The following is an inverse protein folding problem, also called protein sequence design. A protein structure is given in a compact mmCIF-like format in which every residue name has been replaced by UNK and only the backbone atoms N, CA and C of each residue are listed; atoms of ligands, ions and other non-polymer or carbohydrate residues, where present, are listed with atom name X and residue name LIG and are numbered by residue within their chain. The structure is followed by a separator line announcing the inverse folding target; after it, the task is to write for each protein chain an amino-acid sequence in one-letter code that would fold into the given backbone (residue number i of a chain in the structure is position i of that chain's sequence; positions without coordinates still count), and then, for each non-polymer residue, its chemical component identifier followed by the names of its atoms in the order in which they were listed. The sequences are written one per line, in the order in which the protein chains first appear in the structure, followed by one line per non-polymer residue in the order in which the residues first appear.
data_IF_415601148887
#
_entry.id   IF_415601148887
#
_cell.length_a   1.000
_cell.length_b   1.000
_cell.length_c   1.000
_cell.angle_alpha   90.00
_cell.angle_beta   90.00
_cell.angle_gamma   90.00
#
_symmetry.space_group_name_H-M   'P 1'
#
loop_
_entity.id
_entity.type
_entity.pdbx_description
1 polymer ?
#
# COMPACT_ATOMS: atom_id res chain seq x y z
N UNK A 1 4.58 -35.38 9.57
CA UNK A 1 3.47 -35.13 8.93
C UNK A 1 3.68 -34.47 7.85
N UNK A 2 3.91 -34.92 6.35
CA UNK A 2 4.20 -33.96 5.16
C UNK A 2 2.86 -32.91 4.88
N UNK A 3 3.55 -31.63 5.22
CA UNK A 3 2.56 -30.70 5.25
C UNK A 3 2.38 -30.33 3.43
N UNK A 4 1.06 -29.84 3.46
CA UNK A 4 1.15 -30.38 1.86
C UNK A 4 0.15 -28.64 1.10
N UNK A 5 0.95 -27.72 0.98
CA UNK A 5 0.00 -26.38 0.58
C UNK A 5 -0.73 -26.54 0.08
N UNK A 6 -0.73 -27.59 -1.62
CA UNK A 6 -1.73 -27.00 -2.45
C UNK A 6 -3.16 -28.32 -1.59
N UNK A 7 -2.82 -28.81 -0.40
CA UNK A 7 -4.20 -29.49 -0.24
C UNK A 7 -4.49 -29.03 1.09
N UNK A 8 -4.36 -28.13 1.82
CA UNK A 8 -4.45 -27.37 2.96
C UNK A 8 -5.31 -26.42 2.34
N UNK A 9 -4.98 -25.69 1.21
CA UNK A 9 -5.33 -24.43 0.42
C UNK A 9 -6.90 -24.66 -0.05
N UNK A 10 -6.71 -26.35 -0.74
CA UNK A 10 -8.09 -26.88 -1.17
C UNK A 10 -9.07 -27.36 -0.01
N UNK A 11 -8.69 -27.69 1.50
CA UNK A 11 -9.10 -28.09 2.41
C UNK A 11 -9.92 -26.50 2.82
N UNK A 12 -9.35 -25.48 3.13
CA UNK A 12 -9.59 -24.39 3.46
C UNK A 12 -10.56 -23.77 2.49
N UNK A 13 -10.69 -23.50 1.19
CA UNK A 13 -11.12 -23.15 0.01
C UNK A 13 -12.56 -24.00 0.16
N UNK A 14 -12.49 -24.76 0.16
CA UNK A 14 -13.90 -25.83 0.34
C UNK A 14 -14.77 -25.46 1.21
N UNK A 15 -14.03 -25.47 2.65
CA UNK A 15 -14.79 -25.04 3.68
C UNK A 15 -15.36 -23.54 3.88
N UNK A 16 -14.56 -22.39 3.30
CA UNK A 16 -14.93 -21.13 3.15
C UNK A 16 -16.30 -20.81 2.28
N UNK A 17 -15.87 -21.92 0.88
CA UNK A 17 -17.10 -21.38 -0.25
C UNK A 17 -18.15 -22.13 0.47
N UNK A 18 -18.80 -23.28 1.30
CA UNK A 18 -19.33 -23.86 1.83
C UNK A 18 -19.84 -22.85 3.10
N UNK A 19 -19.09 -22.38 4.13
CA UNK A 19 -19.54 -21.05 4.85
C UNK A 19 -20.39 -20.24 4.34
N UNK A 20 -20.13 -19.66 3.43
CA UNK A 20 -20.18 -18.37 2.44
C UNK A 20 -21.46 -18.68 1.64
N UNK A 21 -22.14 -19.81 1.56
CA UNK A 21 -22.98 -20.48 0.46
C UNK A 21 -22.96 -20.28 -0.45
N UNK A 22 -21.58 -20.11 -1.33
CA UNK A 22 -21.16 -20.17 -2.71
C UNK A 22 -21.60 -21.39 -3.16
N UNK A 23 -21.68 -21.59 -4.52
CA UNK A 23 -21.38 -22.65 -5.56
C UNK A 23 -20.23 -23.25 -4.96
N UNK A 24 -20.37 -24.58 -5.81
CA UNK A 24 -19.07 -25.56 -5.54
C UNK A 24 -17.95 -25.30 -6.61
N UNK A 25 -16.79 -25.51 -6.49
CA UNK A 25 -15.76 -25.42 -6.88
C UNK A 25 -15.10 -26.10 -7.92
N UNK A 26 -15.07 -25.83 -9.32
CA UNK A 26 -15.08 -26.07 -10.38
C UNK A 26 -13.77 -26.46 -10.63
N UNK A 27 -12.66 -25.03 -10.46
CA UNK A 27 -11.38 -25.32 -10.89
C UNK A 27 -10.46 -24.58 -9.95
N UNK A 28 -9.34 -24.36 -9.77
CA UNK A 28 -8.63 -23.99 -8.93
C UNK A 28 -7.19 -23.81 -9.38
N UNK A 29 -6.71 -22.45 -9.24
CA UNK A 29 -5.24 -22.00 -9.83
C UNK A 29 -4.66 -21.44 -9.08
N UNK A 30 -3.30 -21.82 -8.82
CA UNK A 30 -2.18 -20.56 -8.40
C UNK A 30 -2.90 -19.04 -8.93
N UNK A 31 -2.53 -17.74 -8.02
CA UNK A 31 -2.17 -16.66 -8.78
C UNK A 31 -0.61 -16.58 -8.81
N UNK A 32 -0.36 -15.77 -9.60
CA UNK A 32 0.98 -15.38 -10.11
C UNK A 32 2.28 -17.32 -10.28
N UNK A 33 1.85 -18.01 -10.93
CA UNK A 33 2.54 -18.98 -11.11
C UNK A 33 2.08 -19.92 -10.13
N UNK A 34 3.17 -19.88 -8.85
CA UNK A 34 2.84 -21.07 -7.91
C UNK A 34 1.77 -20.81 -6.51
N UNK A 35 1.58 -19.20 -6.58
CA UNK A 35 0.81 -19.11 -6.10
C UNK A 35 1.14 -18.20 -4.70
N UNK A 36 2.94 -18.28 -4.65
CA UNK A 36 3.59 -17.87 -3.64
C UNK A 36 3.94 -16.58 -3.75
N UNK A 37 2.44 -14.97 -2.72
CA UNK A 37 3.00 -14.20 -2.47
C UNK A 37 3.71 -13.92 -1.51
N UNK A 38 4.63 -12.59 -0.61
CA UNK A 38 5.42 -12.42 -0.03
C UNK A 38 5.08 -12.80 1.20
N UNK A 39 3.81 -12.75 1.99
CA UNK A 39 3.18 -13.32 2.96
C UNK A 39 2.25 -14.00 2.86
N UNK A 40 1.38 -14.46 1.69
CA UNK A 40 0.17 -15.04 1.52
C UNK A 40 0.66 -15.86 0.56
N UNK A 41 -0.27 -17.26 0.82
CA UNK A 41 -0.56 -18.14 -0.54
C UNK A 41 -2.22 -17.81 -0.62
N UNK A 42 -1.81 -17.45 -2.61
CA UNK A 42 -3.03 -16.92 -3.17
C UNK A 42 -3.62 -17.87 -4.11
N UNK A 43 -4.73 -17.92 -4.00
CA UNK A 43 -5.70 -19.14 -5.43
C UNK A 43 -6.92 -18.40 -5.90
N UNK A 44 -6.73 -18.53 -7.33
CA UNK A 44 -8.14 -18.18 -7.90
C UNK A 44 -9.07 -19.57 -7.88
N UNK A 45 -10.41 -19.66 -7.45
CA UNK A 45 -11.03 -20.78 -7.78
C UNK A 45 -12.34 -19.66 -8.55
N UNK A 46 -12.70 -20.88 -9.62
CA UNK A 46 -13.86 -21.04 -10.58
C UNK A 46 -14.87 -21.66 -10.10
N UNK A 47 -15.85 -21.09 -9.89
CA UNK A 47 -17.34 -22.10 -9.00
C UNK A 47 -18.55 -22.15 -10.35
N UNK A 48 -19.11 -23.09 -9.88
CA UNK A 48 -20.42 -23.61 -11.13
C UNK A 48 -21.09 -22.75 -11.56
N UNK A 49 -21.34 -21.59 -10.93
CA UNK A 49 -22.30 -20.51 -11.51
C UNK A 49 -21.33 -19.20 -12.01
N UNK A 50 -20.40 -19.89 -12.44
CA UNK A 50 -19.39 -19.10 -13.57
C UNK A 50 -18.42 -17.66 -12.35
N UNK A 51 -18.68 -17.51 -11.80
CA UNK A 51 -18.06 -16.60 -10.45
C UNK A 51 -16.71 -17.00 -10.21
N UNK A 52 -15.93 -16.13 -9.84
CA UNK A 52 -14.48 -16.47 -9.69
C UNK A 52 -14.21 -15.61 -8.41
N UNK A 53 -13.66 -16.34 -7.21
CA UNK A 53 -13.02 -16.11 -6.01
C UNK A 53 -11.75 -16.14 -5.83
N UNK A 54 -11.31 -15.37 -5.07
CA UNK A 54 -9.74 -15.67 -4.43
C UNK A 54 -9.80 -16.02 -2.83
N UNK A 55 -9.26 -17.22 -2.83
CA UNK A 55 -8.57 -17.60 -1.20
C UNK A 55 -6.92 -16.90 -0.87
N UNK A 56 -7.15 -16.28 -0.11
CA UNK A 56 -6.05 -16.32 0.58
C UNK A 56 -5.60 -16.53 1.76
N UNK A 57 -4.31 -17.16 2.16
CA UNK A 57 -4.35 -17.84 3.21
C UNK A 57 -2.50 -17.22 3.52
N UNK A 58 -2.77 -16.63 4.97
CA UNK A 58 -1.57 -16.35 5.53
C UNK A 58 -0.73 -17.51 5.82
N UNK A 59 0.44 -16.88 5.51
CA UNK A 59 1.89 -17.78 6.09
C UNK A 59 2.01 -18.46 7.71
N UNK A 60 0.79 -17.34 8.50
CA UNK A 60 1.39 -17.37 9.81
C UNK A 60 -0.42 -17.15 9.96
N UNK A 61 -0.51 -17.68 11.42
CA UNK A 61 -1.49 -17.88 11.88
C UNK A 61 -2.39 -16.14 12.00
N UNK A 62 -3.53 -15.99 11.59
CA UNK A 62 -3.74 -14.28 11.33
C UNK A 62 -5.18 -14.17 11.70
N UNK A 63 -5.68 -12.86 12.69
CA UNK A 63 -6.90 -12.65 12.23
C UNK A 63 -7.97 -12.69 11.43
N UNK A 64 -9.55 -12.91 11.64
CA UNK A 64 -10.37 -12.51 10.44
C UNK A 64 -10.31 -11.41 10.48
N UNK A 65 -9.98 -10.71 8.81
CA UNK A 65 -10.44 -9.73 8.63
C UNK A 65 -11.91 -8.72 8.27
N UNK A 66 -13.03 -9.75 8.96
CA UNK A 66 -14.47 -9.59 8.97
C UNK A 66 -14.50 -7.81 9.56
N UNK A 67 -14.40 -7.73 10.31
CA UNK A 67 -14.34 -6.57 11.70
C UNK A 67 -14.07 -5.23 11.34
N UNK A 68 -12.33 -5.34 10.52
CA UNK A 68 -11.67 -4.66 9.99
C UNK A 68 -12.75 -4.37 8.25
N UNK A 69 -13.41 -4.97 7.38
CA UNK A 69 -13.99 -4.77 6.09
C UNK A 69 -15.06 -4.51 6.90
N UNK A 70 -15.48 -4.42 7.31
CA UNK A 70 -17.22 -3.96 8.17
C UNK A 70 -16.68 -3.07 8.60
N UNK A 71 -15.64 -2.22 9.35
CA UNK A 71 -15.73 -0.70 9.69
C UNK A 71 -15.35 -0.07 8.37
N UNK A 72 -14.94 -0.38 7.55
CA UNK A 72 -14.37 0.34 6.21
C UNK A 72 -15.66 0.62 5.51
N UNK A 73 -16.31 -0.40 5.23
CA UNK A 73 -18.11 -0.17 4.73
C UNK A 73 -18.93 0.52 5.21
N UNK A 74 -18.66 0.40 6.21
CA UNK A 74 -19.48 1.11 7.18
C UNK A 74 -19.32 3.13 7.45
N UNK A 75 -18.14 2.85 6.82
CA UNK A 75 -17.63 4.33 6.40
C UNK A 75 -17.76 5.05 5.03
N UNK A 76 -17.90 3.83 4.26
CA UNK A 76 -18.16 4.77 2.79
C UNK A 76 -17.11 4.02 1.90
N UNK A 77 -16.21 3.28 2.28
CA UNK A 77 -14.97 2.66 1.88
C UNK A 77 -15.47 1.44 0.86
N UNK A 78 -15.40 1.53 -0.27
CA UNK A 78 -15.12 0.43 -1.17
C UNK A 78 -14.19 -0.33 -1.19
N UNK A 79 -14.49 -1.57 -0.80
CA UNK A 79 -13.80 -2.82 -0.71
C UNK A 79 -13.88 -3.81 -1.51
N UNK A 80 -13.36 -4.89 -1.95
CA UNK A 80 -13.56 -6.22 -2.18
C UNK A 80 -14.35 -7.08 -1.56
N UNK A 81 -15.55 -7.67 -2.18
CA UNK A 81 -16.74 -8.49 -1.26
C UNK A 81 -15.83 -9.67 -0.38
N UNK A 82 -16.37 -9.59 0.64
CA UNK A 82 -15.18 -10.59 1.16
C UNK A 82 -16.45 -11.75 1.84
N UNK A 83 -16.13 -13.12 1.65
CA UNK A 83 -17.47 -13.89 1.46
C UNK A 83 -17.08 -14.44 2.78
N UNK A 84 -16.20 -15.09 3.40
CA UNK A 84 -16.06 -15.79 4.55
C UNK A 84 -14.24 -15.50 5.11
N UNK A 85 -13.79 -15.74 6.35
CA UNK A 85 -12.79 -16.09 6.53
C UNK A 85 -12.96 -17.04 7.78
N UNK A 86 -11.65 -17.10 8.59
CA UNK A 86 -11.61 -17.88 9.37
C UNK A 86 -10.91 -17.58 10.59
N UNK A 87 -10.53 -18.03 11.84
CA UNK A 87 -9.42 -17.64 12.36
C UNK A 87 -8.12 -18.11 12.53
N UNK A 88 -7.88 -19.25 11.16
CA UNK A 88 -6.50 -19.69 11.10
C UNK A 88 -5.77 -18.76 10.04
N UNK A 89 -6.43 -17.72 9.82
CA UNK A 89 -5.34 -16.92 8.60
C UNK A 89 -6.29 -17.21 7.24
N UNK A 90 -7.19 -17.69 7.16
CA UNK A 90 -7.89 -18.04 5.58
C UNK A 90 -9.07 -17.33 5.75
N UNK A 91 -9.07 -16.82 4.50
CA UNK A 91 -10.51 -15.82 3.82
C UNK A 91 -10.45 -15.76 2.65
N UNK A 92 -11.64 -15.47 2.32
CA UNK A 92 -12.10 -15.50 0.59
C UNK A 92 -12.86 -14.72 -0.19
N UNK A 93 -12.46 -13.82 -0.86
CA UNK A 93 -12.61 -12.84 -1.43
C UNK A 93 -13.39 -12.78 -2.67
N UNK A 94 -13.92 -11.56 -2.75
CA UNK A 94 -13.97 -11.70 -4.55
C UNK A 94 -13.03 -11.29 -5.19
N UNK A 95 -13.33 -12.37 -6.62
CA UNK A 95 -11.94 -12.67 -7.51
C UNK A 95 -12.35 -10.80 -8.36
N UNK A 96 -11.39 -9.63 -8.54
CA UNK A 96 -11.47 -9.02 -9.11
C UNK A 96 -10.67 -8.94 -10.39
N UNK A 97 -11.11 -9.04 -11.46
CA UNK A 97 -11.18 -9.30 -13.16
C UNK A 97 -10.07 -8.04 -13.20
N UNK A 98 -8.90 -8.23 -13.83
CA UNK A 98 -8.29 -7.30 -14.25
C UNK A 98 -6.78 -7.30 -14.52
N UNK A 99 -5.94 -6.03 -14.51
CA UNK A 99 -4.58 -6.73 -14.79
C UNK A 99 -4.17 -5.31 -13.02
N UNK A 100 -3.39 -5.50 -12.51
CA UNK A 100 -2.04 -4.67 -11.43
C UNK A 100 -2.38 -3.62 -12.36
N UNK A 101 -2.36 -1.77 -11.93
CA UNK A 101 -1.84 -0.64 -12.37
C UNK A 101 -0.61 -0.67 -12.33
N UNK A 102 0.45 -1.36 -11.73
CA UNK A 102 1.91 -1.82 -11.98
C UNK A 102 2.33 -2.15 -13.57
N UNK A 103 0.91 -3.77 -13.62
CA UNK A 103 1.54 -3.86 -14.96
C UNK A 103 0.73 -3.24 -15.95
N UNK A 104 -0.08 -2.27 -15.58
CA UNK A 104 -1.16 -1.30 -16.54
C UNK A 104 0.43 -0.30 -17.15
N UNK A 105 1.09 0.22 -16.17
CA UNK A 105 2.26 1.21 -16.03
C UNK A 105 3.60 0.56 -17.07
N UNK A 106 3.90 -0.49 -16.89
CA UNK A 106 4.76 -1.49 -17.52
C UNK A 106 4.59 -1.83 -19.08
N UNK A 107 3.11 -1.79 -19.05
CA UNK A 107 3.03 -1.94 -20.63
C UNK A 107 2.45 -0.60 -21.41
N UNK A 108 2.25 0.24 -20.85
CA UNK A 108 2.01 1.72 -21.52
C UNK A 108 0.43 1.72 -21.43
N UNK A 109 0.03 1.14 -20.80
CA UNK A 109 -1.54 1.30 -20.65
C UNK A 109 -2.32 1.39 -19.26
N UNK A 110 -1.41 2.15 -18.87
CA UNK A 110 -2.69 3.08 -17.68
C UNK A 110 -2.99 4.29 -18.03
N UNK A 111 -3.76 4.57 -18.73
CA UNK A 111 -4.28 6.00 -19.65
C UNK A 111 -4.85 6.97 -18.31
N UNK A 112 -4.68 8.64 -18.70
CA UNK A 112 -5.25 9.08 -18.31
C UNK A 112 -6.61 9.20 -17.10
N UNK A 113 -7.77 8.17 -17.80
CA UNK A 113 -8.48 8.05 -17.34
C UNK A 113 -8.67 7.05 -16.48
N UNK A 114 -7.43 6.00 -16.14
CA UNK A 114 -7.20 5.21 -15.33
C UNK A 114 -6.46 5.82 -14.19
N UNK A 115 -5.67 6.71 -14.07
CA UNK A 115 -5.11 7.82 -13.44
C UNK A 115 -6.33 8.36 -12.37
N UNK A 116 -7.22 9.37 -13.24
CA UNK A 116 -7.79 9.91 -12.83
C UNK A 116 -8.99 8.95 -11.34
N UNK A 117 -9.14 7.75 -12.14
CA UNK A 117 -10.08 6.60 -11.19
C UNK A 117 -9.17 6.57 -10.18
N UNK A 118 -8.25 6.36 -10.24
CA UNK A 118 -7.25 6.12 -9.26
C UNK A 118 -6.96 7.26 -8.04
N UNK A 119 -7.22 8.55 -8.67
CA UNK A 119 -7.16 9.49 -7.85
C UNK A 119 -8.78 9.35 -6.98
N UNK A 120 -9.87 9.25 -7.77
CA UNK A 120 -11.26 9.19 -7.67
C UNK A 120 -11.22 8.41 -5.97
N UNK A 121 -10.64 7.31 -6.26
CA UNK A 121 -10.62 5.93 -5.45
C UNK A 121 -10.17 6.33 -3.99
N UNK A 122 -8.67 6.96 -3.98
CA UNK A 122 -8.19 7.60 -3.11
C UNK A 122 -8.76 8.73 -2.22
N UNK A 123 -9.64 9.25 -3.17
CA UNK A 123 -10.48 10.62 -2.84
C UNK A 123 -11.54 9.84 -1.74
N UNK A 124 -11.99 8.87 -2.04
CA UNK A 124 -13.30 7.99 -1.49
C UNK A 124 -12.23 7.91 -0.06
N UNK A 125 -11.61 7.36 0.25
CA UNK A 125 -10.76 6.24 1.01
C UNK A 125 -10.63 7.71 2.39
N UNK A 126 -9.86 8.99 1.51
CA UNK A 126 -9.50 9.94 2.53
C UNK A 126 -10.73 10.53 2.30
N UNK A 127 -11.61 10.54 2.32
CA UNK A 127 -12.77 11.20 2.37
C UNK A 127 -13.44 10.90 4.12
N UNK A 128 -13.05 9.97 4.35
CA UNK A 128 -13.24 9.28 5.71
C UNK A 128 -12.37 10.09 6.89
N UNK A 129 -12.83 10.97 7.34
CA UNK A 129 -12.12 11.83 8.41
C UNK A 129 -12.77 11.75 9.69
N UNK A 130 -11.18 11.99 10.53
CA UNK A 130 -11.18 11.63 12.37
C UNK A 130 -10.85 13.37 12.60
N UNK A 131 -11.09 13.55 13.83
CA UNK A 131 -11.02 14.55 14.58
C UNK A 131 -9.11 14.57 14.96
N UNK A 132 -8.66 16.22 14.83
CA UNK A 132 -7.37 16.03 14.81
C UNK A 132 -6.55 16.21 16.39
N UNK A 133 -5.17 15.23 16.81
CA UNK A 133 -4.42 14.97 15.97
C UNK A 133 -4.51 13.24 15.80
N UNK A 134 -5.84 12.83 15.56
CA UNK A 134 -6.04 11.18 16.22
C UNK A 134 -5.27 10.23 15.02
N UNK A 135 -4.26 9.72 15.15
CA UNK A 135 -3.74 8.45 14.32
C UNK A 135 -3.93 7.15 15.08
N UNK A 136 -3.93 6.23 14.18
CA UNK A 136 -3.64 4.87 14.32
C UNK A 136 -4.39 3.53 13.74
N UNK A 137 -3.98 2.11 14.05
CA UNK A 137 -4.47 0.85 12.96
C UNK A 137 -6.32 0.80 13.46
N UNK A 138 -6.84 0.86 11.83
CA UNK A 138 -7.92 -0.31 12.30
C UNK A 138 -7.72 -1.74 12.23
N UNK A 139 -7.61 -2.10 13.51
CA UNK A 139 -7.03 -3.55 13.83
C UNK A 139 -8.37 -4.51 13.41
N UNK A 140 -8.17 -5.35 13.54
CA UNK A 140 -9.13 -6.59 13.18
C UNK A 140 -10.12 -6.13 14.30
N UNK A 141 -9.81 -6.54 15.59
CA UNK A 141 -11.31 -6.17 16.48
C UNK A 141 -11.29 -4.67 17.29
N UNK A 142 -10.60 -4.06 16.80
CA UNK A 142 -10.34 -2.34 17.64
C UNK A 142 -10.09 -1.38 16.90
N UNK A 143 -10.79 -0.07 16.73
CA UNK A 143 -10.01 1.32 16.65
C UNK A 143 -9.52 1.64 17.37
N UNK A 144 -8.31 1.58 17.66
CA UNK A 144 -7.00 2.76 18.42
C UNK A 144 -6.34 3.64 18.04
N UNK A 145 -6.82 4.83 18.75
CA UNK A 145 -6.76 5.72 18.13
C UNK A 145 -5.64 6.73 19.41
N UNK A 146 -4.56 7.31 18.86
CA UNK A 146 -3.97 7.86 19.70
C UNK A 146 -3.31 9.51 19.31
N UNK A 147 -3.72 10.35 20.26
CA UNK A 147 -2.98 11.88 19.32
C UNK A 147 -2.01 11.83 19.21
N UNK A 148 -1.38 12.07 18.37
CA UNK A 148 -0.06 12.06 17.14
C UNK A 148 0.14 13.41 16.38
N UNK A 149 1.37 14.32 16.80
CA UNK A 149 1.59 15.90 16.56
C UNK A 149 2.51 15.16 15.17
N UNK A 150 1.96 15.16 13.65
CA UNK A 150 2.49 15.31 12.54
C UNK A 150 3.83 15.93 12.64
N UNK A 151 4.33 16.91 12.90
CA UNK A 151 5.17 17.41 12.71
C UNK A 151 6.20 16.43 13.84
N UNK A 152 6.04 16.46 14.35
CA UNK A 152 7.37 15.69 15.67
C UNK A 152 7.23 14.08 14.95
N UNK A 153 6.65 13.65 14.42
CA UNK A 153 6.26 11.98 13.41
C UNK A 153 7.37 12.35 12.34
N UNK A 154 7.01 13.35 11.57
CA UNK A 154 7.96 13.47 10.38
C UNK A 154 9.68 14.07 10.96
N UNK A 155 9.82 15.17 11.70
CA UNK A 155 10.62 15.09 12.47
C UNK A 155 11.85 14.03 13.41
N UNK A 156 11.20 13.07 13.70
CA UNK A 156 11.84 11.77 14.41
C UNK A 156 12.01 11.19 13.03
N UNK A 157 10.92 10.68 12.24
CA UNK A 157 11.68 9.83 10.99
C UNK A 157 12.68 10.87 10.43
N UNK A 158 13.23 11.87 9.95
CA UNK A 158 14.03 12.59 9.43
C UNK A 158 15.76 12.36 10.58
N UNK A 159 15.02 12.62 11.66
CA UNK A 159 16.22 12.40 12.98
C UNK A 159 16.96 11.14 12.66
N UNK A 160 15.67 9.97 12.55
CA UNK A 160 16.12 8.23 12.69
C UNK A 160 16.92 8.48 11.13
N UNK A 161 16.44 8.44 9.95
CA UNK A 161 17.28 8.73 9.04
C UNK A 161 18.56 9.51 8.67
N UNK A 162 18.81 10.52 9.65
CA UNK A 162 19.77 10.86 9.89
C UNK A 162 21.07 10.16 10.12
N UNK A 163 20.70 9.46 11.06
CA UNK A 163 22.23 8.40 11.55
C UNK A 163 22.72 7.63 10.63
N UNK A 164 21.64 7.25 9.35
CA UNK A 164 21.64 6.45 8.27
C UNK A 164 22.69 7.42 7.24
N UNK A 165 22.13 8.36 7.00
CA UNK A 165 22.66 9.63 6.05
C UNK A 165 23.98 9.62 6.28
N UNK A 166 24.63 10.09 7.64
CA UNK A 166 25.64 10.17 8.16
C UNK A 166 26.61 9.52 7.53
N UNK A 167 26.31 8.46 7.81
CA UNK A 167 27.34 6.87 7.65
C UNK A 167 27.27 6.42 5.89
N UNK A 168 26.19 6.40 5.83
CA UNK A 168 26.39 6.21 4.01
C UNK A 168 25.98 7.01 2.81
N UNK A 169 25.79 8.57 3.18
CA UNK A 169 25.49 9.45 2.18
C UNK A 169 25.71 10.63 2.88
N UNK A 170 27.05 10.85 3.30
CA UNK A 170 26.89 12.31 4.22
C UNK A 170 26.93 13.68 3.30
N UNK A 171 26.61 13.55 2.31
CA UNK A 171 26.64 14.90 1.08
C UNK A 171 25.58 14.87 1.12
N UNK A 172 23.90 13.97 1.75
CA UNK A 172 22.74 14.48 1.19
C UNK A 172 22.46 15.36 3.31
N UNK A 173 23.24 15.32 3.91
CA UNK A 173 22.84 16.31 5.00
C UNK A 173 22.80 17.81 5.47
N UNK A 174 22.96 18.31 4.26
CA UNK A 174 22.20 19.62 3.71
C UNK A 174 20.80 20.02 3.45
N UNK A 175 20.46 18.34 2.54
CA UNK A 175 19.26 18.87 2.00
C UNK A 175 18.28 18.27 2.87
N UNK A 176 18.91 16.99 4.13
CA UNK A 176 18.08 16.92 5.25
C UNK A 176 17.64 18.18 5.81
N UNK A 177 18.89 18.88 6.53
CA UNK A 177 18.72 20.31 7.32
C UNK A 177 17.19 20.59 6.42
N UNK A 178 17.27 21.20 5.06
CA UNK A 178 16.48 22.05 4.15
C UNK A 178 15.54 21.61 4.52
N UNK A 179 14.83 20.35 4.13
CA UNK A 179 13.47 19.31 4.67
C UNK A 179 13.15 19.56 6.09
N UNK A 180 13.82 19.97 6.71
CA UNK A 180 13.80 20.07 8.15
C UNK A 180 13.04 21.63 8.56
N UNK A 181 14.01 22.26 8.29
CA UNK A 181 13.51 23.91 8.23
C UNK A 181 11.93 23.86 7.36
N UNK A 182 11.93 23.31 6.42
CA UNK A 182 10.68 23.79 5.70
C UNK A 182 9.57 23.15 6.72
N UNK A 183 9.67 22.00 7.34
CA UNK A 183 8.45 21.40 7.31
C UNK A 183 8.39 21.84 9.19
N UNK A 184 9.55 22.82 9.96
CA UNK A 184 8.97 23.60 10.97
C UNK A 184 8.49 25.11 10.45
N UNK A 185 8.79 25.54 9.41
CA UNK A 185 8.21 26.49 8.47
C UNK A 185 6.29 26.01 8.60
N UNK A 186 6.88 25.03 7.75
CA UNK A 186 4.75 24.99 7.08
C UNK A 186 4.18 23.75 8.83
N UNK A 187 4.87 23.64 9.85
CA UNK A 187 3.90 23.20 11.08
C UNK A 187 2.46 23.28 11.45
N UNK A 188 2.29 24.62 11.16
CA UNK A 188 1.03 25.01 11.55
C UNK A 188 -0.40 24.83 10.12
N UNK A 189 0.49 24.77 9.02
CA UNK A 189 -0.97 24.17 8.07
C UNK A 189 -0.23 22.13 8.03
N UNK A 190 0.41 21.68 8.21
CA UNK A 190 0.78 20.05 8.51
C UNK A 190 -0.13 20.01 9.59
N UNK A 191 -0.30 20.83 10.91
CA UNK A 191 -1.27 20.40 12.19
C UNK A 191 -2.38 20.72 12.09
N UNK A 192 -3.08 21.62 11.26
CA UNK A 192 -4.29 21.89 10.71
C UNK A 192 -4.96 21.10 9.81
N UNK A 193 -4.25 19.74 9.13
CA UNK A 193 -4.98 18.83 8.29
C UNK A 193 -5.52 17.45 9.19
N UNK A 194 -6.46 17.25 8.42
CA UNK A 194 -7.11 15.81 9.17
C UNK A 194 -7.00 14.44 9.07
N UNK A 195 -6.39 13.96 10.04
CA UNK A 195 -6.31 12.68 9.65
C UNK A 195 -7.50 11.81 8.57
N UNK A 196 -6.97 10.74 8.16
CA UNK A 196 -8.32 9.97 7.32
C UNK A 196 -7.65 8.38 7.68
N UNK A 197 -9.24 7.89 6.93
CA UNK A 197 -8.57 6.52 6.43
C UNK A 197 -7.57 6.57 5.66
N UNK A 198 -6.38 5.54 5.29
CA UNK A 198 -5.70 5.47 4.69
C UNK A 198 -5.71 3.83 4.46
N UNK A 199 -4.99 3.64 3.28
CA UNK A 199 -5.05 2.45 2.66
C UNK A 199 -4.33 1.77 3.20
N UNK A 200 -2.87 2.07 3.86
CA UNK A 200 -2.31 1.58 4.99
C UNK A 200 -0.94 0.80 4.38
N UNK A 201 -0.83 0.24 2.97
CA UNK A 201 0.00 -0.19 2.12
C UNK A 201 -0.54 0.10 1.01
N UNK A 202 -0.43 1.21 0.44
CA UNK A 202 -0.66 1.85 -0.74
C UNK A 202 0.04 1.74 -1.63
N UNK A 203 -0.13 0.85 -3.09
CA UNK A 203 0.98 0.45 -4.01
C UNK A 203 0.15 0.31 -5.21
N UNK A 204 1.37 0.06 -6.49
CA UNK A 204 0.68 -0.31 -7.64
C UNK A 204 0.22 -1.77 -7.62
N UNK A 205 0.95 -2.42 -7.48
CA UNK A 205 0.45 -3.58 -7.20
C UNK A 205 -0.53 -4.17 -6.51
N UNK A 206 -1.34 -3.37 -5.69
CA UNK A 206 -2.62 -3.16 -4.90
C UNK A 206 -3.36 -2.08 -5.15
N UNK A 207 -3.52 -2.31 -6.95
CA UNK A 207 -4.65 -1.43 -7.22
C UNK A 207 -4.88 -2.31 -8.52
N UNK A 208 -6.30 -2.89 -8.76
CA UNK A 208 -6.66 -3.82 -10.05
C UNK A 208 -7.37 -2.91 -11.01
N UNK A 209 -6.78 -2.81 -12.23
CA UNK A 209 -7.55 -1.84 -13.53
C UNK A 209 -8.76 -3.03 -14.36
N UNK A 210 -9.67 -2.78 -14.43
CA UNK A 210 -10.78 -3.56 -15.00
C UNK A 210 -10.30 -3.57 -16.55
N UNK A 211 -10.91 -3.97 -17.51
CA UNK A 211 -10.82 -4.25 -18.79
C UNK A 211 -11.84 -2.96 -19.14
N UNK A 212 -12.90 -2.65 -18.58
CA UNK A 212 -13.66 -0.71 -18.79
C UNK A 212 -12.68 0.04 -18.13
N UNK A 213 -11.54 0.07 -18.10
CA UNK A 213 -10.86 0.76 -16.69
C UNK A 213 -11.07 1.47 -15.72
N UNK A 214 -12.32 0.46 -15.09
CA UNK A 214 -12.33 0.67 -13.85
C UNK A 214 -11.39 0.27 -12.76
N UNK A 215 -11.49 1.04 -11.38
CA UNK A 215 -10.18 1.13 -10.35
C UNK A 215 -10.85 0.19 -9.19
N UNK A 216 -10.04 -0.53 -8.67
CA UNK A 216 -10.69 -1.45 -7.50
C UNK A 216 -9.13 -1.61 -6.31
N UNK A 217 -9.20 -0.62 -5.55
CA UNK A 217 -8.30 -0.82 -3.98
C UNK A 217 -8.37 -2.20 -3.94
N UNK A 218 -7.42 -3.31 -3.38
CA UNK A 218 -7.10 -4.72 -2.83
C UNK A 218 -5.96 -5.14 -2.12
N UNK A 219 -6.21 -5.61 -1.28
CA UNK A 219 -5.54 -5.94 0.34
C UNK A 219 -5.31 -4.55 1.37
N UNK A 220 -6.73 -5.18 1.59
CA UNK A 220 -6.75 -3.97 2.96
C UNK A 220 -6.51 -4.70 4.58
N UNK A 221 -4.94 -5.03 4.63
CA UNK A 221 -4.32 -5.41 5.45
C UNK A 221 -4.15 -4.63 6.70
N UNK A 222 -3.32 -3.38 5.94
CA UNK A 222 -3.06 -2.56 7.34
C UNK A 222 -3.89 -1.06 7.54
N UNK A 223 -5.03 -1.11 7.09
CA UNK A 223 -5.65 0.15 6.79
C UNK A 223 -5.57 0.83 7.98
N UNK A 224 -5.21 2.18 8.07
CA UNK A 224 -4.78 3.08 9.45
C UNK A 224 -5.18 4.68 9.16
N UNK A 225 -5.38 4.96 10.55
CA UNK A 225 -5.96 6.12 10.23
C UNK A 225 -4.96 7.41 10.84
N UNK A 226 -4.30 8.21 9.83
CA UNK A 226 -3.24 9.23 9.73
C UNK A 226 -3.53 10.09 8.84
N UNK A 227 -2.55 10.77 8.43
CA UNK A 227 -2.55 12.19 7.55
C UNK A 227 -2.38 11.80 6.10
N UNK A 228 -3.00 11.97 5.31
CA UNK A 228 -3.69 11.58 3.96
C UNK A 228 -2.19 12.11 3.28
N UNK A 229 -1.46 12.80 3.24
CA UNK A 229 -0.27 13.46 2.74
C UNK A 229 0.65 12.02 2.71
N UNK A 230 0.79 12.15 3.64
CA UNK A 230 2.10 10.91 3.70
C UNK A 230 1.37 9.11 2.91
N UNK A 231 0.06 8.97 2.79
CA UNK A 231 0.06 7.84 1.95
C UNK A 231 -0.09 8.04 0.35
N UNK A 232 -0.17 9.82 0.53
CA UNK A 232 -0.02 10.04 -1.10
C UNK A 232 1.69 10.14 -1.42
N UNK A 233 2.29 10.07 -0.49
CA UNK A 233 3.86 10.90 -0.75
C UNK A 233 4.20 9.53 -0.84
N UNK A 234 3.96 7.86 -0.39
CA UNK A 234 4.29 6.96 -0.36
C UNK A 234 3.67 6.12 -1.92
N UNK A 235 2.58 6.70 -2.20
CA UNK A 235 2.55 5.77 -3.29
C UNK A 235 2.65 6.84 -4.82
N UNK A 236 3.38 8.29 -4.67
CA UNK A 236 4.18 9.14 -5.25
C UNK A 236 5.40 8.72 -5.64
N UNK A 237 6.18 7.83 -4.52
CA UNK A 237 7.49 6.90 -4.41
C UNK A 237 7.32 5.86 -5.01
N UNK A 238 6.17 5.00 -4.91
CA UNK A 238 5.82 3.77 -5.44
C UNK A 238 5.63 4.05 -7.25
N UNK A 239 5.20 4.68 -6.87
CA UNK A 239 4.83 5.16 -9.03
C UNK A 239 6.86 5.26 -9.84
N UNK A 240 7.25 6.30 -8.87
CA UNK A 240 8.91 6.23 -9.11
C UNK A 240 9.30 5.21 -9.33
N UNK A 241 9.13 4.16 -8.47
CA UNK A 241 9.44 2.76 -8.57
C UNK A 241 9.20 2.20 -9.79
N UNK A 242 8.46 2.68 -10.31
CA UNK A 242 7.56 1.96 -11.30
C UNK A 242 8.16 2.53 -12.73
N UNK A 243 8.57 3.71 -12.79
CA UNK A 243 9.78 4.30 -13.66
C UNK A 243 8.99 5.26 -14.36
N UNK A 244 8.31 6.00 -13.46
CA UNK A 244 7.92 7.55 -13.56
C UNK A 244 8.02 8.22 -12.91
N UNK A 245 7.88 9.89 -12.76
CA UNK A 245 8.52 10.98 -12.37
C UNK A 245 8.00 10.79 -10.83
N UNK A 246 6.66 10.35 -10.44
CA UNK A 246 5.95 11.07 -9.43
C UNK A 246 4.46 10.21 -10.18
N UNK A 247 3.36 11.03 -9.14
CA UNK A 247 1.79 10.38 -10.12
C UNK A 247 1.54 11.84 -10.87
N UNK A 248 1.24 10.89 -11.92
CA UNK A 248 0.60 12.00 -13.28
C UNK A 248 -0.50 12.87 -12.68
N UNK A 249 -0.47 14.32 -13.11
CA UNK A 249 -1.52 15.12 -13.25
C UNK A 249 -3.08 15.05 -13.42
N UNK A 250 -3.08 13.79 -14.06
CA UNK A 250 -4.52 13.10 -14.25
C UNK A 250 -4.76 12.16 -12.57
N UNK A 251 -4.04 11.66 -12.53
CA UNK A 251 -4.29 11.45 -10.73
C UNK A 251 -5.25 12.52 -9.91
N UNK A 252 -4.20 13.85 -9.58
CA UNK A 252 -4.81 15.34 -8.83
C UNK A 252 -5.82 15.33 -9.47
N UNK A 253 -6.02 15.62 -10.77
CA UNK A 253 -7.76 15.80 -11.22
C UNK A 253 -8.82 15.08 -10.49
N UNK A 254 -8.06 14.30 -10.52
CA UNK A 254 -9.37 12.78 -10.08
C UNK A 254 -9.47 13.04 -8.34
N UNK A 255 -7.91 13.04 -7.78
CA UNK A 255 -8.08 13.30 -6.22
C UNK A 255 -8.83 14.48 -6.12
N UNK A 256 -9.17 15.40 -6.30
CA UNK A 256 -9.79 16.50 -6.73
C UNK A 256 -9.82 17.48 -5.37
N UNK A 257 -8.24 17.28 -4.54
CA UNK A 257 -8.18 17.79 -3.65
C UNK A 257 -7.18 18.71 -3.85
N UNK A 258 -6.70 20.04 -3.39
CA UNK A 258 -5.21 20.47 -3.60
C UNK A 258 -4.25 19.90 -2.77
N UNK A 259 -3.35 19.72 -3.91
CA UNK A 259 -1.94 18.98 -3.16
C UNK A 259 -0.69 19.45 -3.33
N UNK A 260 -0.01 20.44 -2.36
CA UNK A 260 0.79 21.75 -2.08
C UNK A 260 2.40 20.77 -2.71
N UNK A 261 3.02 20.95 -4.03
CA UNK A 261 4.13 19.98 -4.59
C UNK A 261 5.42 19.83 -3.67
N UNK A 262 5.36 20.71 -2.83
CA UNK A 262 6.34 21.13 -1.79
C UNK A 262 5.71 20.38 -0.68
N UNK A 263 5.46 20.24 -0.11
CA UNK A 263 4.63 19.38 0.89
C UNK A 263 4.69 17.87 0.74
N UNK A 264 4.22 17.17 -0.61
CA UNK A 264 4.47 16.26 -0.94
C UNK A 264 5.94 15.74 -1.36
N UNK A 265 6.47 16.51 -1.57
CA UNK A 265 8.04 16.77 -1.61
C UNK A 265 9.13 16.24 -0.27
N UNK A 266 8.39 16.82 0.27
CA UNK A 266 9.06 16.93 1.69
C UNK A 266 8.95 15.48 2.49
N UNK A 267 7.20 15.52 2.71
CA UNK A 267 6.96 13.78 2.96
C UNK A 267 7.16 12.89 2.31
N UNK A 268 7.55 13.13 0.29
CA UNK A 268 8.65 12.04 -0.06
C UNK A 268 10.14 11.55 0.33
N UNK A 269 10.52 12.99 0.63
CA UNK A 269 11.83 13.04 1.22
C UNK A 269 11.98 11.94 2.56
N UNK A 270 11.05 12.21 3.25
CA UNK A 270 10.82 11.62 4.59
C UNK A 270 10.67 9.85 4.67
N UNK A 271 9.85 9.57 3.78
CA UNK A 271 9.51 8.19 3.30
C UNK A 271 10.34 7.55 2.88
N UNK A 272 11.27 7.98 1.46
CA UNK A 272 12.10 7.38 0.80
C UNK A 272 13.29 7.40 1.62
N UNK A 273 14.22 8.11 2.21
CA UNK A 273 15.00 8.06 3.44
C UNK A 273 14.46 7.25 4.26
N UNK A 274 13.18 6.83 5.05
CA UNK A 274 12.45 5.69 5.91
C UNK A 274 12.99 4.99 5.90
N UNK A 275 12.65 4.35 4.31
CA UNK A 275 12.67 3.00 3.67
C UNK A 275 14.07 2.90 3.62
N UNK A 276 14.78 3.11 3.21
CA UNK A 276 16.07 3.44 2.85
C UNK A 276 16.92 2.81 4.19
N UNK A 277 16.65 3.54 5.27
CA UNK A 277 16.99 3.01 6.60
C UNK A 277 16.70 2.13 7.44
N UNK A 278 15.20 1.38 6.90
CA UNK A 278 15.31 0.54 7.30
C UNK A 278 15.57 -0.73 7.05
N UNK A 279 15.47 -1.95 7.50
CA UNK A 279 16.07 -3.63 7.62
C UNK A 279 15.48 -4.03 6.99
N UNK A 280 14.21 -3.99 6.05
CA UNK A 280 13.12 -4.10 5.11
C UNK A 280 14.40 -5.07 4.32
N UNK A 281 15.44 -4.15 3.61
CA UNK A 281 16.30 -4.46 2.43
C UNK A 281 17.41 -5.72 2.84
N UNK A 282 17.93 -5.55 4.56
CA UNK A 282 18.46 -6.55 5.00
C UNK A 282 18.03 -7.74 4.91
N UNK A 283 16.31 -7.11 5.30
CA UNK A 283 15.47 -8.93 5.71
C UNK A 283 15.23 -9.69 4.37
N UNK A 284 14.62 -8.62 2.91
CA UNK A 284 14.79 -9.27 2.18
C UNK A 284 15.79 -10.32 1.10
N UNK A 285 17.07 -9.68 1.20
CA UNK A 285 18.16 -10.46 0.86
C UNK A 285 18.64 -11.56 1.85
N UNK A 286 18.04 -11.85 2.72
CA UNK A 286 18.21 -12.55 3.99
C UNK A 286 17.14 -13.60 3.36
N UNK A 287 15.64 -13.37 3.00
CA UNK A 287 15.15 -14.46 2.64
C UNK A 287 15.28 -15.76 1.94
N UNK A 288 15.25 -16.73 2.31
CA UNK A 288 15.59 -18.00 1.68
C UNK A 288 14.79 -18.11 -0.19
N UNK A 289 13.26 -18.07 0.63
CA UNK A 289 12.24 -18.53 -0.36
C UNK A 289 11.46 -17.32 -1.12
N UNK A 290 12.31 -16.08 -1.05
CA UNK A 290 11.92 -15.39 -2.31
C UNK A 290 11.58 -15.52 -3.39
N UNK A 291 11.11 -15.16 -4.29
CA UNK A 291 11.14 -15.70 -6.25
C UNK A 291 11.91 -14.73 -6.47
N UNK A 292 12.31 -15.59 -7.45
CA UNK A 292 13.73 -14.72 -8.10
C UNK A 292 13.05 -13.17 -8.83
N UNK A 293 11.99 -13.65 -9.40
CA UNK A 293 10.80 -11.80 -9.68
C UNK A 293 11.04 -11.07 -8.73
N UNK A 294 10.40 -11.47 -7.48
CA UNK A 294 10.22 -10.27 -6.94
C UNK A 294 11.38 -9.70 -5.92
N UNK A 295 12.88 -10.90 -6.32
CA UNK A 295 13.98 -10.53 -5.82
C UNK A 295 15.09 -9.55 -6.76
N UNK A 296 14.52 -9.96 -8.08
CA UNK A 296 15.02 -8.85 -9.06
C UNK A 296 14.19 -7.47 -8.84
N UNK A 297 13.02 -7.29 -9.09
CA UNK A 297 12.43 -5.87 -8.92
C UNK A 297 12.77 -5.53 -7.30
N UNK A 298 12.90 -6.09 -6.34
CA UNK A 298 13.26 -5.25 -5.12
C UNK A 298 14.73 -4.28 -5.47
N UNK A 299 15.74 -5.31 -5.75
CA UNK A 299 16.91 -4.85 -5.95
C UNK A 299 16.96 -3.27 -7.19
N UNK A 300 15.94 -3.95 -8.26
CA UNK A 300 16.02 -2.41 -8.88
C UNK A 300 14.87 -1.14 -8.18
N UNK A 301 14.21 -1.68 -7.23
CA UNK A 301 13.73 -0.58 -6.63
C UNK A 301 14.64 0.36 -5.68
N UNK A 302 15.74 -0.66 -4.96
CA UNK A 302 16.70 -0.17 -4.02
C UNK A 302 17.27 1.08 -4.74
N UNK A 303 18.25 0.10 -5.94
CA UNK A 303 19.01 0.98 -6.85
C UNK A 303 18.20 2.07 -7.04
N UNK A 304 16.84 2.44 -7.74
CA UNK A 304 15.83 3.64 -8.26
C UNK A 304 15.92 4.41 -6.68
N UNK A 305 15.64 4.00 -5.23
CA UNK A 305 15.59 4.95 -4.11
C UNK A 305 16.70 5.84 -4.40
N UNK A 306 17.81 4.87 -4.39
CA UNK A 306 19.46 5.33 -4.11
C UNK A 306 19.42 6.14 -5.23
N UNK A 307 19.59 5.87 -6.43
CA UNK A 307 19.72 7.30 -6.84
C UNK A 307 18.68 8.62 -7.17
N UNK A 308 17.69 8.16 -6.69
CA UNK A 308 16.44 9.34 -6.58
C UNK A 308 17.57 9.83 -5.17
N UNK A 309 17.85 9.66 -4.06
CA UNK A 309 18.02 10.18 -2.87
C UNK A 309 19.41 10.99 -3.00
N UNK A 310 20.21 10.52 -4.28
CA UNK A 310 21.02 11.10 -4.79
C UNK A 310 21.07 12.75 -5.33
N UNK A 311 19.88 12.64 -6.22
CA UNK A 311 18.98 14.02 -6.59
C UNK A 311 18.75 15.12 -5.60
N UNK A 312 18.41 14.63 -3.87
CA UNK A 312 17.64 15.38 -3.64
C UNK A 312 18.41 16.90 -3.04
N UNK A 313 19.96 16.82 -2.99
CA UNK A 313 20.29 18.34 -2.94
C UNK A 313 19.94 19.34 -4.10
N UNK A 314 19.30 18.44 -5.02
CA UNK A 314 18.86 19.55 -6.34
C UNK A 314 17.37 19.67 -6.21
N UNK A 315 16.50 18.73 -5.70
CA UNK A 315 15.10 18.77 -5.68
C UNK A 315 14.58 19.93 -4.54
N UNK A 316 15.46 19.97 -3.20
CA UNK A 316 14.72 20.70 -2.35
C UNK A 316 15.23 22.04 -2.26
N UNK A 317 16.10 22.31 -3.26
CA UNK A 317 16.81 23.83 -3.66
C UNK A 317 15.48 24.79 -3.57
N UNK A 318 14.61 24.14 -3.87
CA UNK A 318 13.38 25.25 -4.16
C UNK A 318 12.63 25.66 -2.55
N UNK A 319 12.62 24.40 -1.27
CA UNK A 319 11.80 24.27 -0.30
C UNK A 319 12.59 25.19 0.74
N UNK A 320 12.94 26.60 0.60
CA UNK A 320 13.26 27.76 1.25
C UNK A 320 12.69 29.01 0.51
#
# INVERSE_FOLDING_TARGET
MNDDPPRRSREALNRLVAAAGLPSVTSVRPINGDGDGLDNHLVKAELTDGRAVVLRRSRVESASPESRIGFLRANGVTTPELYAADGEGASLWEFVPGRTLAEAVETGTATDTVWRRTGEALAEVHGVVFPVPLQGPIDVDALTLRPVDPVEELHTSLHESAVWVERKRPHLLEALRRVEGFVAEHAAEIRAERPTVTHGDINLLNIVVTDDEAVRLIDWDFPTVRYPLAELAAFDEHAYLHGLEGLPHAFFEGYGRAVPADLLLAYRVVGCLGWLSSDDWREWDETPDLPGPARARLRAWHERLLAWADRLPDLVKALG
#
